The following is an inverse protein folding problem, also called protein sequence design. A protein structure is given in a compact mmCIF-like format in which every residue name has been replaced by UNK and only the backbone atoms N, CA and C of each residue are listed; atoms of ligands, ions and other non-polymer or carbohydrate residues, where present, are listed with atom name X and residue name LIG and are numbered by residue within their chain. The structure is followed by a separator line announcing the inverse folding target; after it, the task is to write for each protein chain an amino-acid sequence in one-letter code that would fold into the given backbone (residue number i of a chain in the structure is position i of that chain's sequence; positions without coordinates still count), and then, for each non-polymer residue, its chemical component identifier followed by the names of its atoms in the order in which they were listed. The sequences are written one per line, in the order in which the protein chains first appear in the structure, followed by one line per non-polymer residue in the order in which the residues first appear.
data_IF_249173397660
#
_entry.id   IF_249173397660
#
_cell.length_a   1.000
_cell.length_b   1.000
_cell.length_c   1.000
_cell.angle_alpha   90.00
_cell.angle_beta   90.00
_cell.angle_gamma   90.00
#
_symmetry.space_group_name_H-M   'P 1'
#
loop_
_entity.id
_entity.type
_entity.pdbx_description
1 polymer ?
#
# COMPACT_ATOMS: atom_id res chain seq x y z
N UNK A 1 23.76 -58.86 13.59
CA UNK A 1 22.92 -59.34 12.39
C UNK A 1 21.54 -58.82 13.24
N UNK A 2 20.31 -57.56 12.63
CA UNK A 2 19.35 -56.88 13.26
C UNK A 2 18.39 -57.28 11.86
N UNK A 3 17.14 -58.23 12.60
CA UNK A 3 16.24 -58.68 11.39
C UNK A 3 15.62 -57.64 10.69
N UNK A 4 15.04 -57.90 9.68
CA UNK A 4 14.30 -57.17 7.95
C UNK A 4 13.37 -57.16 8.67
N UNK A 5 12.05 -56.31 8.51
CA UNK A 5 10.45 -57.13 8.66
C UNK A 5 10.07 -56.26 7.69
N UNK A 6 9.65 -57.13 6.78
CA UNK A 6 8.14 -56.70 5.40
C UNK A 6 7.29 -55.92 6.15
N UNK A 7 6.71 -55.47 4.70
CA UNK A 7 5.44 -54.76 4.93
C UNK A 7 5.13 -54.69 3.29
N UNK A 8 4.16 -55.82 3.13
CA UNK A 8 2.46 -56.02 3.18
C UNK A 8 1.86 -55.22 1.95
N UNK A 9 1.27 -56.30 0.89
CA UNK A 9 0.47 -56.10 0.14
C UNK A 9 -1.22 -56.05 0.13
N UNK A 10 -1.77 -54.72 -0.33
CA UNK A 10 -3.17 -54.67 -0.22
C UNK A 10 -3.38 -53.76 -1.78
N UNK A 11 -4.23 -53.91 -2.72
CA UNK A 11 -5.38 -55.33 -2.78
C UNK A 11 -5.97 -54.29 -3.93
N UNK A 12 -6.36 -54.31 -5.31
CA UNK A 12 -6.67 -53.95 -6.35
C UNK A 12 -7.97 -54.26 -6.60
N UNK A 13 -9.06 -53.38 -6.48
CA UNK A 13 -10.22 -53.85 -6.86
C UNK A 13 -10.83 -52.95 -8.08
N UNK A 14 -10.81 -53.94 -9.07
CA UNK A 14 -11.44 -53.75 -10.74
C UNK A 14 -12.80 -54.28 -10.16
N UNK A 15 -14.10 -52.81 -10.56
CA UNK A 15 -15.34 -53.18 -10.86
C UNK A 15 -15.64 -51.55 -11.15
N UNK A 16 -16.52 -51.52 -12.59
CA UNK A 16 -17.57 -50.85 -13.07
C UNK A 16 -17.68 -49.54 -13.75
N UNK A 17 -17.68 -50.26 -15.41
CA UNK A 17 -18.28 -49.79 -16.11
C UNK A 17 -19.48 -48.56 -15.70
N UNK A 18 -19.32 -47.46 -15.65
CA UNK A 18 -20.73 -46.84 -16.22
C UNK A 18 -20.40 -46.15 -17.84
N UNK A 19 -21.51 -46.23 -18.71
CA UNK A 19 -21.76 -45.45 -20.18
C UNK A 19 -22.41 -44.45 -19.29
N UNK A 20 -21.84 -42.95 -19.68
CA UNK A 20 -22.63 -42.16 -19.66
C UNK A 20 -22.24 -41.73 -21.35
N UNK A 21 -23.39 -41.51 -22.23
CA UNK A 21 -24.25 -40.76 -22.93
C UNK A 21 -24.05 -39.91 -23.55
N UNK A 22 -23.65 -39.82 -24.76
CA UNK A 22 -23.54 -38.78 -25.76
C UNK A 22 -24.76 -37.73 -25.49
N UNK A 23 -24.10 -36.20 -25.78
CA UNK A 23 -25.23 -35.48 -25.16
C UNK A 23 -24.69 -33.73 -26.03
N UNK A 24 -24.96 -33.49 -27.47
CA UNK A 24 -25.05 -32.08 -27.54
C UNK A 24 -23.31 -31.39 -27.59
N UNK A 25 -22.99 -31.06 -28.90
CA UNK A 25 -21.96 -30.05 -28.89
C UNK A 25 -23.11 -28.69 -29.17
N UNK A 26 -23.08 -27.99 -27.80
CA UNK A 26 -23.63 -26.57 -28.13
C UNK A 26 -22.36 -25.83 -28.42
N UNK A 27 -21.90 -25.20 -29.40
CA UNK A 27 -21.05 -23.99 -29.82
C UNK A 27 -21.64 -22.86 -28.89
N UNK A 28 -20.64 -22.54 -28.08
CA UNK A 28 -20.47 -21.49 -26.96
C UNK A 28 -20.57 -20.35 -27.61
N UNK A 29 -21.13 -19.42 -28.48
CA UNK A 29 -20.56 -18.20 -28.67
C UNK A 29 -19.36 -17.18 -27.93
N UNK A 30 -18.40 -17.10 -28.20
CA UNK A 30 -17.19 -16.42 -27.77
C UNK A 30 -17.77 -15.50 -26.49
N UNK A 31 -18.07 -15.81 -25.38
CA UNK A 31 -18.41 -14.65 -24.35
C UNK A 31 -17.14 -13.56 -24.74
N UNK A 32 -17.95 -12.04 -25.64
CA UNK A 32 -17.11 -11.24 -25.03
C UNK A 32 -17.11 -10.67 -23.83
N UNK A 33 -15.67 -11.29 -22.68
CA UNK A 33 -15.27 -10.90 -21.97
C UNK A 33 -15.16 -9.67 -22.01
N UNK A 34 -15.49 -8.88 -21.40
CA UNK A 34 -15.45 -7.60 -21.02
C UNK A 34 -13.89 -7.25 -20.99
N UNK A 35 -13.03 -6.39 -21.51
CA UNK A 35 -11.71 -6.39 -21.65
C UNK A 35 -11.13 -6.18 -20.21
N UNK A 36 -10.42 -6.68 -19.62
CA UNK A 36 -10.25 -6.38 -18.19
C UNK A 36 -9.70 -5.04 -18.48
N UNK A 37 -10.20 -4.40 -17.05
CA UNK A 37 -10.54 -2.66 -16.62
C UNK A 37 -8.65 -2.44 -17.03
N UNK A 38 -9.07 -1.10 -18.31
CA UNK A 38 -7.69 -0.45 -18.87
C UNK A 38 -6.83 -0.10 -17.51
N UNK A 39 -5.69 -0.23 -16.74
CA UNK A 39 -5.35 -0.08 -16.21
C UNK A 39 -4.43 1.28 -16.30
N UNK A 40 -4.88 1.83 -17.65
CA UNK A 40 -4.04 3.12 -18.42
C UNK A 40 -5.23 4.29 -17.85
N UNK A 41 -6.24 4.06 -17.42
CA UNK A 41 -7.00 5.16 -16.67
C UNK A 41 -7.17 5.24 -15.83
N UNK A 42 -5.75 5.54 -14.86
CA UNK A 42 -6.48 5.40 -13.35
C UNK A 42 -4.89 5.65 -12.96
N UNK A 43 -4.38 6.74 -13.98
CA UNK A 43 -2.92 7.81 -13.49
C UNK A 43 -3.26 9.46 -14.13
N UNK A 44 -4.38 9.69 -13.58
CA UNK A 44 -4.43 11.54 -14.03
C UNK A 44 -3.76 12.15 -13.13
N UNK A 45 -2.83 11.70 -12.19
CA UNK A 45 -2.10 12.87 -11.64
C UNK A 45 -0.33 11.83 -12.31
N UNK A 46 -0.43 12.98 -13.18
CA UNK A 46 1.33 12.59 -13.64
C UNK A 46 2.07 12.60 -12.10
N UNK A 47 2.95 11.65 -12.50
CA UNK A 47 3.95 11.30 -11.00
C UNK A 47 4.68 12.83 -11.19
N UNK A 48 5.12 13.43 -10.01
CA UNK A 48 5.98 14.88 -10.00
C UNK A 48 7.31 14.41 -10.89
N UNK A 49 7.46 15.65 -11.47
CA UNK A 49 8.22 15.77 -12.73
C UNK A 49 9.27 15.30 -12.42
N UNK A 50 10.34 14.77 -12.77
CA UNK A 50 11.56 14.35 -12.42
C UNK A 50 12.78 14.61 -12.11
N UNK A 51 12.39 15.99 -12.66
CA UNK A 51 13.44 17.44 -12.80
C UNK A 51 13.10 17.65 -11.48
N UNK A 52 11.92 18.12 -10.85
CA UNK A 52 11.35 18.83 -9.51
C UNK A 52 11.52 17.73 -8.35
N UNK A 53 12.14 16.29 -8.55
CA UNK A 53 12.57 15.68 -7.36
C UNK A 53 13.94 15.86 -7.48
N UNK A 54 14.70 15.76 -8.79
CA UNK A 54 16.68 16.23 -8.59
C UNK A 54 16.58 17.36 -7.98
N UNK A 55 15.42 18.48 -8.34
CA UNK A 55 15.87 20.21 -7.34
C UNK A 55 15.36 19.85 -6.04
N UNK A 56 14.49 19.32 -5.81
CA UNK A 56 14.03 19.29 -3.99
C UNK A 56 15.19 18.39 -3.22
N UNK A 57 16.31 17.43 -3.99
CA UNK A 57 17.16 16.97 -3.39
C UNK A 57 18.14 17.40 -3.35
N UNK A 58 18.59 18.33 -4.35
CA UNK A 58 19.51 19.54 -4.57
C UNK A 58 19.27 20.57 -3.65
N UNK A 59 18.25 21.19 -3.38
CA UNK A 59 17.85 21.68 -2.20
C UNK A 59 17.85 21.77 -0.80
N UNK A 60 17.40 20.55 -0.73
CA UNK A 60 17.71 19.87 0.47
C UNK A 60 19.47 19.57 1.07
N UNK A 61 19.82 19.29 0.50
CA UNK A 61 21.67 18.97 0.29
C UNK A 61 21.78 20.22 0.38
N UNK A 62 21.74 21.56 -0.01
CA UNK A 62 22.38 23.01 0.16
C UNK A 62 22.13 23.34 1.88
N UNK A 63 20.78 22.98 2.09
CA UNK A 63 20.13 23.38 3.32
C UNK A 63 20.89 22.68 4.45
N UNK A 64 21.33 21.24 4.14
CA UNK A 64 22.42 20.43 5.22
C UNK A 64 23.67 21.37 5.35
N UNK A 65 24.39 21.97 3.94
CA UNK A 65 25.23 22.51 4.10
C UNK A 65 25.00 23.76 4.53
N UNK A 66 24.24 24.37 4.62
CA UNK A 66 24.08 26.12 5.07
C UNK A 66 24.11 25.44 6.37
N UNK A 67 22.89 24.46 7.27
CA UNK A 67 22.74 24.40 8.36
C UNK A 67 24.53 23.84 9.45
N UNK A 68 25.52 23.52 8.48
CA UNK A 68 26.70 23.30 8.95
C UNK A 68 26.60 21.44 9.29
N UNK A 69 25.87 20.83 8.82
CA UNK A 69 25.37 19.15 9.32
C UNK A 69 26.28 18.23 8.51
N UNK A 70 26.28 18.76 7.12
CA UNK A 70 27.48 18.38 5.80
C UNK A 70 28.08 19.46 5.26
N UNK A 71 29.62 19.13 4.93
CA UNK A 71 30.26 19.71 3.93
C UNK A 71 29.41 20.09 2.75
N UNK A 72 30.53 20.66 1.65
CA UNK A 72 30.13 21.07 0.12
C UNK A 72 30.52 19.87 -0.24
N UNK A 73 31.93 18.95 0.23
CA UNK A 73 32.30 17.89 -0.89
C UNK A 73 31.49 16.39 -0.58
N UNK A 74 30.76 16.27 0.84
CA UNK A 74 29.78 15.20 1.34
C UNK A 74 28.69 15.83 0.60
N UNK A 75 28.18 16.72 0.07
CA UNK A 75 27.15 17.38 -0.64
C UNK A 75 27.28 16.72 -2.13
N UNK A 76 28.23 16.65 -2.48
CA UNK A 76 28.55 16.61 -3.87
C UNK A 76 28.82 15.49 -4.10
N UNK A 77 29.36 14.48 -3.27
CA UNK A 77 29.47 13.07 -3.07
C UNK A 77 28.29 12.53 -3.00
N UNK A 78 27.48 13.00 -2.09
CA UNK A 78 25.74 12.23 -2.08
C UNK A 78 25.08 12.67 -3.53
N UNK A 79 25.09 14.06 -3.83
CA UNK A 79 24.19 14.34 -5.49
C UNK A 79 25.19 13.39 -6.11
N UNK A 80 26.25 13.27 -6.69
CA UNK A 80 26.37 11.80 -7.39
C UNK A 80 25.74 10.51 -7.03
N UNK A 81 26.19 9.81 -5.60
CA UNK A 81 25.66 8.48 -5.08
C UNK A 81 23.69 8.71 -5.68
N UNK A 82 22.79 10.05 -5.29
CA UNK A 82 21.56 9.52 -5.75
C UNK A 82 21.34 9.34 -7.27
N UNK A 83 22.26 10.34 -8.20
CA UNK A 83 21.98 10.04 -9.41
C UNK A 83 22.46 8.96 -10.06
N UNK A 84 23.32 8.26 -9.56
CA UNK A 84 23.46 7.02 -9.67
C UNK A 84 22.68 6.18 -9.53
N UNK A 85 22.50 6.03 -8.76
CA UNK A 85 20.94 5.50 -8.13
C UNK A 85 19.42 6.02 -8.93
N UNK A 86 19.31 6.72 -9.02
CA UNK A 86 18.34 7.18 -10.07
C UNK A 86 18.77 6.43 -11.46
N UNK A 87 19.82 6.72 -12.17
CA UNK A 87 20.05 5.83 -13.54
C UNK A 87 20.34 3.79 -13.03
N UNK A 88 20.36 3.75 -12.58
CA UNK A 88 20.24 1.99 -11.76
C UNK A 88 18.58 1.94 -11.52
N UNK A 89 17.53 2.66 -10.87
CA UNK A 89 15.99 2.67 -11.20
C UNK A 89 15.78 2.47 -12.25
N UNK A 90 16.08 3.39 -13.20
CA UNK A 90 15.61 3.56 -14.40
C UNK A 90 15.83 2.43 -15.58
N UNK A 91 17.36 2.16 -15.32
CA UNK A 91 17.49 0.90 -15.82
C UNK A 91 16.80 -0.54 -15.59
N UNK A 92 16.83 -0.65 -14.30
CA UNK A 92 15.91 -1.49 -13.55
C UNK A 92 14.61 -1.74 -14.18
N UNK A 93 13.95 -0.23 -13.58
CA UNK A 93 12.24 -0.36 -14.68
C UNK A 93 12.13 -0.41 -16.27
N UNK A 94 12.99 -0.31 -17.24
CA UNK A 94 13.38 -0.49 -18.07
C UNK A 94 13.55 -1.74 -18.44
N UNK A 95 13.94 -2.41 -17.73
CA UNK A 95 14.64 -4.40 -17.63
C UNK A 95 13.05 -5.17 -17.14
N UNK A 96 12.74 -4.54 -16.32
CA UNK A 96 11.41 -4.95 -15.86
C UNK A 96 9.73 -4.93 -16.48
N UNK A 97 10.08 -3.62 -17.75
CA UNK A 97 9.00 -3.49 -18.44
C UNK A 97 8.96 -4.20 -19.98
N UNK A 98 10.36 -4.34 -20.06
CA UNK A 98 10.56 -5.92 -21.05
C UNK A 98 10.80 -6.84 -20.51
N UNK A 99 9.90 -7.70 -19.83
CA UNK A 99 9.88 -9.24 -18.96
C UNK A 99 8.26 -9.29 -19.27
N UNK A 100 8.25 -10.50 -19.54
CA UNK A 100 7.05 -11.40 -19.68
C UNK A 100 6.48 -11.19 -18.10
N UNK A 101 5.21 -11.47 -18.21
CA UNK A 101 4.36 -11.76 -16.79
C UNK A 101 5.01 -12.76 -15.83
N UNK A 102 5.26 -13.67 -16.29
CA UNK A 102 5.58 -14.84 -15.64
C UNK A 102 6.55 -14.37 -15.13
N UNK A 103 7.88 -14.20 -16.07
CA UNK A 103 9.32 -13.59 -16.00
C UNK A 103 9.35 -12.32 -14.74
N UNK A 104 8.20 -11.43 -14.83
CA UNK A 104 8.54 -10.43 -13.39
C UNK A 104 8.05 -10.85 -12.55
N UNK A 105 6.92 -11.82 -12.28
CA UNK A 105 6.28 -12.25 -10.50
C UNK A 105 7.55 -13.55 -10.58
N UNK A 106 9.28 -13.97 -10.71
CA UNK A 106 9.91 -14.51 -10.47
C UNK A 106 11.19 -13.81 -9.86
N UNK A 107 11.15 -12.87 -11.22
CA UNK A 107 12.02 -11.93 -10.58
C UNK A 107 11.64 -10.95 -9.40
N UNK A 108 9.94 -10.69 -9.19
CA UNK A 108 9.92 -9.91 -7.97
C UNK A 108 9.85 -10.64 -6.70
N UNK A 109 9.91 -12.19 -6.91
CA UNK A 109 10.03 -13.29 -5.51
C UNK A 109 11.36 -13.20 -5.44
N UNK A 110 12.17 -13.25 -6.45
CA UNK A 110 13.72 -13.87 -5.79
C UNK A 110 14.40 -12.31 -5.28
N UNK A 111 13.68 -10.99 -5.46
CA UNK A 111 14.27 -10.06 -5.17
C UNK A 111 13.71 -9.73 -3.76
N UNK A 112 12.17 -10.41 -3.42
CA UNK A 112 11.89 -10.35 -2.03
C UNK A 112 13.14 -10.38 -0.65
N UNK A 113 12.90 -9.59 0.39
CA UNK A 113 13.89 -9.33 1.41
C UNK A 113 15.11 -9.13 1.42
N UNK A 114 16.00 -8.23 0.13
CA UNK A 114 16.93 -7.95 -0.56
C UNK A 114 16.74 -6.32 0.07
N UNK A 115 16.67 -5.44 1.12
CA UNK A 115 16.04 -4.57 1.30
C UNK A 115 17.48 -3.71 1.33
N UNK A 116 18.02 -2.70 0.66
CA UNK A 116 19.10 -1.77 0.65
C UNK A 116 19.33 -0.99 1.83
N UNK A 117 20.67 -1.23 2.67
CA UNK A 117 20.90 -0.50 3.62
C UNK A 117 21.10 0.78 3.07
N UNK A 118 19.65 1.51 3.37
CA UNK A 118 20.13 3.57 2.68
C UNK A 118 20.70 4.20 3.37
N UNK A 119 21.17 3.74 5.16
CA UNK A 119 22.07 4.69 5.82
C UNK A 119 23.34 4.46 5.48
N UNK A 120 23.27 2.99 5.24
CA UNK A 120 25.07 2.53 5.57
C UNK A 120 25.62 2.68 4.21
N UNK A 121 24.79 3.18 2.73
CA UNK A 121 25.17 3.47 1.47
C UNK A 121 25.47 4.76 1.66
N UNK A 122 24.88 5.56 2.24
CA UNK A 122 24.87 6.87 2.18
C UNK A 122 26.39 7.54 2.97
N UNK A 123 26.31 6.63 3.75
CA UNK A 123 27.74 6.89 4.89
C UNK A 123 28.83 6.72 4.05
N UNK A 124 28.87 5.66 3.48
CA UNK A 124 29.68 4.81 2.73
C UNK A 124 29.88 5.76 1.32
N UNK A 125 28.89 6.08 0.72
CA UNK A 125 29.32 7.00 -0.57
C UNK A 125 30.02 8.43 -0.36
N UNK A 126 29.39 9.16 1.01
CA UNK A 126 30.15 10.27 1.11
C UNK A 126 30.90 10.46 2.53
N UNK A 127 31.22 9.69 2.85
CA UNK A 127 32.47 9.36 4.08
C UNK A 127 31.65 10.03 5.51
N UNK A 128 30.28 9.66 5.65
CA UNK A 128 29.43 10.61 6.93
C UNK A 128 29.59 9.94 8.27
N UNK A 129 29.63 10.59 9.36
CA UNK A 129 29.32 10.13 10.79
C UNK A 129 27.96 9.81 10.84
N UNK A 130 27.44 8.87 11.61
CA UNK A 130 26.09 7.92 11.55
C UNK A 130 25.11 9.16 12.40
N UNK A 131 25.51 10.59 12.71
CA UNK A 131 24.21 11.40 13.53
C UNK A 131 24.54 12.10 11.90
N UNK A 132 24.85 12.60 10.76
CA UNK A 132 24.89 13.08 9.47
C UNK A 132 24.31 12.13 8.59
N UNK A 133 24.62 10.85 8.88
CA UNK A 133 23.80 9.90 7.81
C UNK A 133 22.57 9.84 8.08
N UNK A 134 21.97 10.13 9.20
CA UNK A 134 20.91 9.52 9.72
C UNK A 134 20.04 11.70 9.27
N UNK A 135 20.57 12.11 9.52
CA UNK A 135 20.34 13.71 9.50
C UNK A 135 19.38 13.98 8.03
N UNK A 136 20.55 13.04 6.80
CA UNK A 136 20.54 13.08 5.92
C UNK A 136 19.22 12.24 5.12
N UNK A 137 19.02 11.56 5.81
CA UNK A 137 18.14 10.06 5.77
C UNK A 137 16.91 10.72 5.72
N UNK A 138 16.84 11.43 7.23
CA UNK A 138 15.69 12.01 7.71
C UNK A 138 15.17 13.21 6.77
N UNK A 139 15.77 13.91 6.03
CA UNK A 139 15.66 14.95 5.64
C UNK A 139 15.30 14.87 4.35
N UNK A 140 15.97 13.64 3.55
CA UNK A 140 15.43 12.89 2.53
C UNK A 140 14.27 12.04 2.31
N UNK A 141 13.24 11.98 3.87
CA UNK A 141 12.70 10.98 3.70
C UNK A 141 11.46 11.85 3.52
N UNK A 142 10.32 11.41 2.54
CA UNK A 142 9.29 12.06 2.35
C UNK A 142 8.35 12.24 3.39
N UNK A 143 7.39 13.24 3.04
CA UNK A 143 6.63 13.30 4.65
C UNK A 143 5.67 13.09 4.68
N UNK A 144 5.45 12.40 5.87
CA UNK A 144 4.94 11.24 6.23
C UNK A 144 3.35 11.45 6.39
N UNK A 145 2.76 11.00 5.86
CA UNK A 145 1.31 11.25 5.94
C UNK A 145 0.89 11.20 7.72
N UNK A 146 0.33 11.95 7.95
CA UNK A 146 0.09 12.11 9.42
C UNK A 146 -0.14 10.28 10.64
N UNK A 147 0.57 9.95 11.04
CA UNK A 147 0.47 8.90 11.25
C UNK A 147 -1.05 8.46 12.29
N UNK A 148 -1.39 7.25 12.77
CA UNK A 148 -2.85 7.16 13.32
C UNK A 148 -3.12 7.92 14.05
N UNK A 149 -2.06 8.74 15.18
CA UNK A 149 -1.95 9.70 16.48
C UNK A 149 -2.99 10.71 15.85
N UNK A 150 -2.89 11.06 14.25
CA UNK A 150 -4.03 12.14 14.25
C UNK A 150 -5.14 11.66 13.69
N UNK A 151 -5.35 10.35 13.65
CA UNK A 151 -6.78 9.96 13.37
C UNK A 151 -7.84 10.02 13.62
N UNK A 152 -7.59 10.24 14.85
CA UNK A 152 -8.58 10.67 16.37
C UNK A 152 -9.55 11.90 16.08
N UNK A 153 -8.34 13.19 15.89
CA UNK A 153 -9.05 14.44 15.69
C UNK A 153 -9.23 14.49 14.54
N UNK A 154 -8.96 13.65 13.51
CA UNK A 154 -9.61 13.87 12.37
C UNK A 154 -11.17 13.37 12.37
N UNK A 155 -11.64 12.26 12.96
CA UNK A 155 -12.84 11.50 12.94
C UNK A 155 -13.79 12.52 13.77
N UNK A 156 -13.51 12.98 14.63
CA UNK A 156 -14.31 13.81 15.50
C UNK A 156 -14.31 14.90 15.14
N UNK A 157 -13.87 15.83 14.36
CA UNK A 157 -13.93 16.71 13.15
C UNK A 157 -15.41 16.27 12.29
N UNK A 158 -14.36 15.45 11.50
CA UNK A 158 -15.89 14.85 11.02
C UNK A 158 -17.23 14.37 10.99
N UNK A 159 -17.28 13.96 12.44
CA UNK A 159 -18.71 13.49 13.37
C UNK A 159 -19.53 14.76 13.56
N UNK A 160 -18.70 15.65 14.20
CA UNK A 160 -19.38 16.93 14.46
C UNK A 160 -20.00 17.59 13.26
N UNK A 161 -19.62 17.85 11.80
CA UNK A 161 -19.88 18.20 10.98
C UNK A 161 -21.38 17.40 10.55
N UNK A 162 -21.11 16.29 10.74
CA UNK A 162 -22.44 15.26 10.48
C UNK A 162 -23.52 15.59 11.97
N UNK A 163 -23.19 15.91 12.85
CA UNK A 163 -24.19 16.75 13.68
C UNK A 163 -24.60 17.86 13.48
N UNK A 164 -23.59 18.96 13.00
CA UNK A 164 -23.75 20.35 12.12
C UNK A 164 -25.11 20.34 10.81
N UNK A 165 -24.50 19.39 10.39
CA UNK A 165 -25.52 19.14 9.46
C UNK A 165 -26.92 18.65 9.63
N UNK A 166 -27.44 17.82 11.08
CA UNK A 166 -28.42 17.45 10.71
C UNK A 166 -28.51 15.86 11.08
N UNK A 167 -27.41 15.58 10.01
CA UNK A 167 -27.74 13.73 9.99
C UNK A 167 -27.92 13.28 10.88
N UNK A 168 -27.20 13.10 11.95
CA UNK A 168 -27.07 12.34 13.36
C UNK A 168 -27.06 13.48 14.65
N UNK A 169 -27.81 12.58 15.52
CA UNK A 169 -27.70 13.72 16.77
C UNK A 169 -26.35 13.71 17.67
N UNK A 170 -26.65 14.39 18.58
CA UNK A 170 -25.58 14.66 19.46
C UNK A 170 -24.98 13.15 20.03
N UNK A 171 -26.12 12.48 20.76
CA UNK A 171 -26.21 11.15 21.59
C UNK A 171 -25.52 9.84 20.15
N UNK A 172 -26.20 10.01 19.51
CA UNK A 172 -25.48 9.14 18.20
C UNK A 172 -24.01 9.59 18.01
N UNK A 173 -23.61 10.63 18.01
CA UNK A 173 -22.03 10.80 18.03
C UNK A 173 -21.10 10.44 18.85
N UNK A 174 -21.50 10.79 19.97
CA UNK A 174 -20.65 10.46 21.48
C UNK A 174 -20.81 8.76 21.24
N UNK A 175 -22.02 7.86 20.80
CA UNK A 175 -21.67 6.52 20.55
C UNK A 175 -20.71 6.23 19.31
N UNK A 176 -20.51 6.88 18.24
CA UNK A 176 -20.04 6.57 17.32
C UNK A 176 -18.76 7.14 17.91
N UNK A 177 -18.45 7.97 18.57
CA UNK A 177 -16.92 8.65 19.26
C UNK A 177 -16.48 7.04 20.20
N UNK A 178 -17.02 6.61 21.43
CA UNK A 178 -16.59 5.85 22.11
C UNK A 178 -16.73 4.32 21.15
N UNK A 179 -17.30 4.29 20.58
CA UNK A 179 -16.91 3.12 19.21
C UNK A 179 -15.45 3.14 18.66
N UNK A 180 -15.43 4.30 17.97
CA UNK A 180 -13.67 4.05 17.12
C UNK A 180 -12.95 4.56 18.51
N UNK A 181 -13.02 4.86 19.82
CA UNK A 181 -12.20 4.86 20.38
C UNK A 181 -11.47 2.99 21.10
N UNK A 182 -12.58 2.64 21.17
CA UNK A 182 -12.93 0.80 21.63
C UNK A 182 -11.74 0.18 20.47
N UNK A 183 -12.21 0.79 18.87
CA UNK A 183 -11.60 0.05 17.69
C UNK A 183 -10.43 0.35 17.80
N UNK A 184 -10.11 1.55 18.27
CA UNK A 184 -8.69 1.91 18.36
C UNK A 184 -7.84 1.33 19.32
N UNK A 185 -8.38 1.02 20.67
CA UNK A 185 -7.55 0.26 21.09
C UNK A 185 -7.42 -1.42 20.88
N UNK A 186 -8.31 -1.66 19.93
CA UNK A 186 -8.35 -3.15 19.68
C UNK A 186 -7.55 -3.42 18.51
N UNK A 187 -7.64 -2.45 18.11
CA UNK A 187 -6.14 -2.17 16.90
C UNK A 187 -4.65 -1.70 17.21
N UNK A 188 -4.33 -1.25 18.45
CA UNK A 188 -3.13 -1.25 19.07
C UNK A 188 -2.71 -2.12 19.96
N UNK A 189 -3.42 -3.16 20.21
CA UNK A 189 -3.82 -4.96 20.83
C UNK A 189 -3.09 -5.42 19.71
N UNK A 190 -3.60 -5.58 18.57
CA UNK A 190 -3.51 -6.25 17.29
C UNK A 190 -2.32 -6.02 17.38
N UNK A 191 -1.71 -4.57 16.82
CA UNK A 191 -0.27 -4.51 16.65
C UNK A 191 0.49 -5.13 17.50
N UNK A 192 0.32 -4.70 18.83
CA UNK A 192 1.26 -5.39 19.60
C UNK A 192 1.85 -6.57 19.30
N UNK A 193 0.44 -7.76 19.14
CA UNK A 193 0.22 -9.20 19.11
C UNK A 193 1.13 -9.19 17.26
N UNK A 194 1.21 -8.40 16.46
CA UNK A 194 1.95 -8.60 15.23
C UNK A 194 3.37 -8.65 15.29
N UNK A 195 3.68 -7.66 16.40
CA UNK A 195 4.56 -7.41 15.80
C UNK A 195 5.93 -8.68 16.41
N UNK A 196 5.46 -9.60 16.39
CA UNK A 196 6.17 -10.74 17.46
C UNK A 196 6.26 -12.02 16.11
N UNK A 197 5.16 -11.31 15.58
CA UNK A 197 5.05 -12.93 14.33
C UNK A 197 6.03 -12.86 13.42
N UNK A 198 6.50 -13.93 12.51
CA UNK A 198 7.27 -13.99 11.33
C UNK A 198 6.35 -13.36 10.21
N UNK A 199 6.66 -13.25 9.26
CA UNK A 199 6.06 -12.75 7.85
C UNK A 199 4.81 -13.40 7.43
N UNK A 200 5.09 -14.69 7.67
CA UNK A 200 4.47 -16.02 6.97
C UNK A 200 2.92 -15.85 8.39
N UNK A 201 3.25 -15.84 9.33
CA UNK A 201 2.67 -15.86 10.72
C UNK A 201 1.53 -14.86 10.43
N UNK A 202 2.24 -13.64 10.15
CA UNK A 202 1.08 -12.23 10.14
C UNK A 202 0.56 -12.38 9.02
N UNK A 203 1.06 -13.09 8.00
CA UNK A 203 0.07 -13.35 6.98
C UNK A 203 -1.21 -13.85 7.16
N UNK A 204 -0.94 -14.99 7.51
CA UNK A 204 -2.24 -16.23 7.92
C UNK A 204 -3.17 -15.52 9.10
N UNK A 205 -2.39 -14.75 10.03
CA UNK A 205 -3.37 -14.15 10.99
C UNK A 205 -4.30 -13.10 10.27
N UNK A 206 -3.78 -12.29 9.12
CA UNK A 206 -4.69 -11.33 8.67
C UNK A 206 -5.63 -11.51 7.61
N UNK A 207 -5.16 -12.95 6.86
CA UNK A 207 -6.12 -13.73 6.04
C UNK A 207 -7.35 -14.05 6.78
N UNK A 208 -6.87 -14.95 7.97
CA UNK A 208 -7.98 -15.46 8.68
C UNK A 208 -9.10 -14.70 9.26
N UNK A 209 -8.62 -12.92 9.09
CA UNK A 209 -9.11 -12.21 9.75
C UNK A 209 -10.01 -11.37 9.20
N UNK A 210 -9.58 -11.32 7.58
CA UNK A 210 -10.11 -10.87 6.83
C UNK A 210 -11.35 -11.42 6.26
N UNK A 211 -11.77 -13.08 6.52
CA UNK A 211 -13.00 -13.55 5.94
C UNK A 211 -13.73 -13.19 7.18
N UNK A 212 -13.39 -12.56 8.15
CA UNK A 212 -14.49 -12.51 9.13
C UNK A 212 -14.63 -10.74 9.55
N UNK A 213 -13.90 -10.18 8.43
CA UNK A 213 -14.28 -8.61 8.90
C UNK A 213 -15.67 -8.09 8.83
N UNK A 214 -16.23 -7.56 9.65
CA UNK A 214 -17.97 -6.79 9.90
C UNK A 214 -17.86 -5.64 8.79
N UNK A 215 -18.95 -5.74 8.51
CA UNK A 215 -19.19 -4.79 7.14
C UNK A 215 -19.12 -3.43 8.50
N UNK A 216 -18.78 -2.06 7.74
CA UNK A 216 -18.80 -0.98 8.62
C UNK A 216 -20.11 -0.12 8.43
N UNK A 217 -20.70 -0.36 7.46
CA UNK A 217 -22.45 -0.15 8.10
C UNK A 217 -22.98 -0.56 8.83
N UNK A 218 -22.74 -2.03 8.89
CA UNK A 218 -23.83 -2.47 10.06
C UNK A 218 -23.19 -2.31 11.27
N UNK A 219 -21.65 -2.39 11.58
CA UNK A 219 -21.02 -2.15 12.91
C UNK A 219 -21.99 -0.22 13.34
N UNK A 220 -21.78 0.37 12.43
CA UNK A 220 -22.07 2.01 12.88
C UNK A 220 -23.35 1.79 13.03
N UNK A 221 -24.37 1.38 12.59
CA UNK A 221 -26.06 0.73 12.90
C UNK A 221 -26.04 0.51 14.52
N UNK A 222 -25.97 -0.66 14.68
CA UNK A 222 -25.63 -1.65 15.86
C UNK A 222 -25.18 -0.81 16.70
N UNK A 223 -23.88 0.02 16.55
CA UNK A 223 -23.23 0.89 17.82
C UNK A 223 -23.62 2.08 18.17
N UNK A 224 -24.35 2.66 17.25
CA UNK A 224 -24.99 4.29 17.34
C UNK A 224 -26.12 4.29 17.23
N UNK A 225 -27.48 3.13 16.84
CA UNK A 225 -28.33 2.93 16.21
C UNK A 225 -28.69 4.01 14.99
N UNK A 226 -28.01 4.11 14.38
CA UNK A 226 -28.32 5.04 13.24
C UNK A 226 -29.10 4.27 12.11
N UNK A 227 -30.42 4.84 11.26
CA UNK A 227 -30.72 4.50 10.30
C UNK A 227 -29.88 4.06 9.03
N UNK A 228 -29.87 3.06 7.99
CA UNK A 228 -29.26 2.58 6.92
C UNK A 228 -28.78 3.95 6.12
N UNK A 229 -29.84 5.04 6.07
CA UNK A 229 -29.15 6.02 5.30
C UNK A 229 -27.80 7.11 5.97
N UNK A 230 -28.30 7.11 7.25
CA UNK A 230 -27.51 7.84 8.21
C UNK A 230 -26.13 7.22 8.17
N UNK A 231 -26.36 5.63 8.62
CA UNK A 231 -25.29 4.78 8.88
C UNK A 231 -24.00 4.98 7.82
N UNK A 232 -24.99 4.89 6.59
CA UNK A 232 -24.19 4.69 4.57
C UNK A 232 -22.87 6.42 4.54
N UNK A 233 -23.93 7.41 4.98
CA UNK A 233 -23.26 8.66 5.00
C UNK A 233 -22.27 9.25 6.36
N UNK A 234 -22.72 8.63 7.04
CA UNK A 234 -21.43 8.57 8.52
C UNK A 234 -20.13 7.81 7.72
N UNK A 235 -20.69 6.53 7.13
CA UNK A 235 -19.33 5.85 6.52
C UNK A 235 -18.96 6.30 5.28
N UNK A 236 -19.54 6.56 4.43
CA UNK A 236 -18.80 7.30 3.10
C UNK A 236 -18.36 8.69 3.96
N UNK A 237 -18.62 9.58 4.56
CA UNK A 237 -17.69 10.63 5.11
C UNK A 237 -16.12 9.92 6.07
N UNK A 238 -16.64 8.87 6.52
CA UNK A 238 -15.42 8.62 7.22
C UNK A 238 -14.36 7.70 6.54
N UNK A 239 -14.39 7.08 4.88
CA UNK A 239 -13.98 6.44 4.04
C UNK A 239 -12.91 7.50 4.19
N UNK A 240 -11.58 6.95 3.73
CA UNK A 240 -10.51 7.45 3.46
C UNK A 240 -10.84 7.95 1.39
N UNK A 241 -10.11 9.38 1.46
CA UNK A 241 -10.61 9.43 0.02
C UNK A 241 -9.82 8.49 -0.52
N UNK A 242 -10.09 7.64 -1.45
CA UNK A 242 -9.72 6.63 -2.47
C UNK A 242 -10.02 7.39 -3.85
N UNK A 243 -8.92 8.16 -4.33
CA UNK A 243 -9.25 8.96 -5.54
C UNK A 243 -9.34 10.39 -5.64
N UNK A 244 -9.43 11.17 -6.43
CA UNK A 244 -9.61 12.36 -6.37
C UNK A 244 -10.88 12.84 -6.15
N UNK A 245 -10.35 14.14 -4.76
CA UNK A 245 -11.84 14.71 -4.24
C UNK A 245 -13.18 14.94 -5.28
N UNK A 246 -14.05 15.05 -4.78
CA UNK A 246 -15.15 15.48 -5.22
C UNK A 246 -15.19 16.74 -5.07
N UNK A 247 -15.24 17.74 -6.15
CA UNK A 247 -14.87 19.21 -6.21
C UNK A 247 -13.46 19.86 -6.82
N UNK A 248 -12.95 18.60 -7.04
CA UNK A 248 -11.33 19.58 -7.61
C UNK A 248 -12.11 19.79 -9.01
N UNK A 249 -11.38 20.40 -9.77
CA UNK A 249 -11.84 20.54 -11.19
C UNK A 249 -11.26 19.55 -12.13
N UNK A 250 -11.62 18.86 -12.94
CA UNK A 250 -10.73 17.78 -14.06
C UNK A 250 -9.46 18.95 -14.47
N UNK A 251 -8.14 18.13 -13.87
CA UNK A 251 -7.41 18.49 -13.98
C UNK A 251 -6.78 18.96 -15.80
N UNK A 252 -6.55 20.04 -16.32
CA UNK A 252 -6.88 20.33 -17.32
C UNK A 252 -5.78 19.83 -18.65
N UNK A 253 -6.22 19.05 -19.20
CA UNK A 253 -5.07 19.15 -20.15
C UNK A 253 -4.22 20.21 -20.99
N UNK A 254 -3.11 20.63 -20.63
CA UNK A 254 -2.77 22.13 -21.66
C UNK A 254 -1.43 22.66 -21.20
N UNK A 255 -0.89 22.22 -19.55
CA UNK A 255 -0.40 23.23 -19.30
C UNK A 255 1.49 21.87 -19.47
N UNK A 256 1.47 21.96 -20.62
CA UNK A 256 2.92 21.40 -20.93
C UNK A 256 3.56 22.59 -22.09
N UNK A 257 4.86 23.10 -21.53
CA UNK A 257 5.41 23.62 -22.83
C UNK A 257 6.15 22.52 -22.99
N UNK A 258 5.75 22.37 -24.35
CA UNK A 258 6.35 21.33 -25.43
C UNK A 258 7.74 21.31 -25.28
N UNK A 259 8.14 20.39 -25.29
CA UNK A 259 9.79 20.22 -25.62
C UNK A 259 10.10 20.05 -26.97
N UNK A 260 10.28 21.43 -27.67
CA UNK A 260 10.84 21.51 -29.06
C UNK A 260 10.92 23.42 -29.22
N UNK A 261 11.54 23.71 -28.48
CA UNK A 261 12.36 25.10 -29.29
C UNK A 261 13.60 25.48 -28.71
#
# INVERSE_FOLDING_TARGET
MKISLMKKTIGGFLTGTILLSLGGLALAAPDTAAPPPDFGARRECPPPDFKDMRQQMTDTLTQLVSAGTITQDQADKLASFFQAKDDERRAEFEKVKAMSEADRRTYFQQKKGTRPDFIGDIKTAAGLSDDQAKAVADAMRPPRPAGPEKGVPGLKNKVALLVQDGTITQKQSDKLQRFFAAKAEERKAEFEKTKDMTPEERHAYFEQKAAGRPDMVKDLKKAAGLSDEQAKKVADTLRPPHGPLPGQPPCQPGDNPSPNQ
#
